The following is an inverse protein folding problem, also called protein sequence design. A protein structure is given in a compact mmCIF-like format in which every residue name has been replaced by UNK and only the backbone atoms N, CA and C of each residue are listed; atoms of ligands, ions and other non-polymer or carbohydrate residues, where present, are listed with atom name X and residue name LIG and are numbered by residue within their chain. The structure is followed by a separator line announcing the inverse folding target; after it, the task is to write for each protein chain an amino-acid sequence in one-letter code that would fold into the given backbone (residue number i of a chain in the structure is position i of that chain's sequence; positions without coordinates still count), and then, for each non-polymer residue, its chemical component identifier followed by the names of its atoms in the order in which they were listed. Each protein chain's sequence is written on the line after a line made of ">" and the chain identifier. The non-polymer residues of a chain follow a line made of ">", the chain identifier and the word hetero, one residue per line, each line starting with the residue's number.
data_IF_155119975131
#
_entry.id   IF_155119975131
#
_cell.length_a   1.000
_cell.length_b   1.000
_cell.length_c   1.000
_cell.angle_alpha   90.00
_cell.angle_beta   90.00
_cell.angle_gamma   90.00
#
_symmetry.space_group_name_H-M   'P 1'
#
loop_
_entity.id
_entity.type
_entity.pdbx_description
1 polymer ?
#
# COMPACT_ATOMS: atom_id res chain seq x y z
N UNK A 1 -19.46 -17.78 -3.80
CA UNK A 1 -18.28 -18.25 -3.56
C UNK A 1 -16.89 -17.18 -3.65
N UNK A 2 -16.75 -16.79 -2.54
CA UNK A 2 -15.27 -15.38 -2.39
C UNK A 2 -14.03 -16.65 -2.87
N UNK A 3 -13.11 -15.91 -3.43
CA UNK A 3 -12.50 -16.46 -4.16
C UNK A 3 -11.19 -16.34 -3.35
N UNK A 4 -10.65 -17.20 -3.23
CA UNK A 4 -9.79 -17.54 -1.95
C UNK A 4 -8.32 -16.97 -2.04
N UNK A 5 -8.28 -16.03 -3.12
CA UNK A 5 -7.10 -15.26 -3.37
C UNK A 5 -7.40 -13.86 -3.11
N UNK A 6 -8.70 -13.56 -2.14
CA UNK A 6 -8.70 -12.18 -1.88
C UNK A 6 -8.27 -12.01 -0.76
N UNK A 7 -8.69 -13.59 0.44
CA UNK A 7 -8.01 -13.44 1.81
C UNK A 7 -6.46 -13.21 1.89
N UNK A 8 -5.58 -13.72 1.34
CA UNK A 8 -4.50 -13.86 0.58
C UNK A 8 -3.77 -12.18 0.47
N UNK A 9 -4.67 -11.38 -0.56
CA UNK A 9 -4.27 -10.01 -0.81
C UNK A 9 -4.52 -9.10 0.20
N UNK A 10 -5.34 -9.09 0.96
CA UNK A 10 -6.08 -8.90 2.31
C UNK A 10 -4.87 -8.71 3.54
N UNK A 11 -4.78 -10.23 3.82
CA UNK A 11 -3.93 -10.58 4.41
C UNK A 11 -2.26 -9.61 3.98
N UNK A 12 -2.09 -9.91 2.98
CA UNK A 12 -0.48 -9.14 2.84
C UNK A 12 -0.56 -7.84 3.15
N UNK A 13 -1.75 -7.00 2.59
CA UNK A 13 -2.12 -5.61 2.98
C UNK A 13 -1.92 -5.17 4.43
N UNK A 14 -2.86 -5.95 5.06
CA UNK A 14 -2.56 -5.61 6.45
C UNK A 14 -0.76 -5.49 7.11
N UNK A 15 -0.75 -6.60 6.61
CA UNK A 15 0.63 -6.93 6.71
C UNK A 15 1.61 -5.79 6.65
N UNK A 16 1.46 -5.42 5.49
CA UNK A 16 2.24 -3.97 4.62
C UNK A 16 2.16 -3.34 5.70
N UNK A 17 0.92 -2.82 5.79
CA UNK A 17 0.50 -1.58 6.78
C UNK A 17 0.31 -1.46 8.06
N UNK A 18 0.72 -2.51 8.98
CA UNK A 18 1.30 -2.93 10.17
C UNK A 18 2.55 -2.58 10.39
N UNK A 19 3.77 -2.82 8.97
CA UNK A 19 5.14 -2.32 9.13
C UNK A 19 5.07 -1.43 8.84
N UNK A 20 4.07 -0.41 7.96
CA UNK A 20 4.30 0.80 7.54
C UNK A 20 4.30 2.18 8.57
N UNK A 21 3.06 1.12 9.46
CA UNK A 21 2.79 2.22 11.14
C UNK A 21 3.93 2.50 11.89
N UNK A 22 4.66 0.76 11.89
CA UNK A 22 5.88 0.65 12.96
C UNK A 22 7.45 1.13 11.81
N UNK A 23 7.22 1.64 10.55
CA UNK A 23 8.55 1.51 10.06
C UNK A 23 9.21 3.66 10.44
N UNK A 24 10.38 3.69 10.20
CA UNK A 24 10.98 4.53 10.05
C UNK A 24 10.97 5.59 9.03
N UNK A 25 11.30 6.93 9.56
CA UNK A 25 11.04 8.02 8.24
C UNK A 25 12.01 6.98 6.64
N UNK A 26 13.10 6.60 6.98
CA UNK A 26 13.66 5.38 6.01
C UNK A 26 12.89 4.31 5.33
N UNK A 27 12.36 3.55 5.82
CA UNK A 27 11.99 2.49 5.92
C UNK A 27 10.61 2.94 5.17
N UNK A 28 9.74 3.65 5.53
CA UNK A 28 8.29 4.16 4.86
C UNK A 28 8.98 4.39 3.47
N UNK A 29 10.13 5.39 3.19
CA UNK A 29 10.67 5.68 2.23
C UNK A 29 10.74 4.82 0.90
N UNK A 30 12.06 3.25 1.67
CA UNK A 30 11.35 2.52 0.76
C UNK A 30 10.47 1.43 0.63
N UNK A 31 9.84 1.49 1.40
CA UNK A 31 7.93 0.64 0.85
C UNK A 31 7.83 0.80 0.12
N UNK A 32 7.66 2.61 0.00
CA UNK A 32 7.12 3.37 -1.46
C UNK A 32 7.86 3.12 -2.69
N UNK A 33 8.87 3.23 -2.42
CA UNK A 33 10.00 3.51 -3.60
C UNK A 33 9.71 1.72 -3.56
N UNK A 34 9.94 0.82 -3.10
CA UNK A 34 9.11 -0.96 -3.51
C UNK A 34 7.87 -0.94 -4.16
N UNK A 35 6.87 -0.08 -3.39
CA UNK A 35 5.65 -0.42 -4.45
C UNK A 35 5.13 0.39 -5.34
N UNK A 36 5.72 1.66 -5.57
CA UNK A 36 6.26 2.37 -6.73
C UNK A 36 6.50 1.44 -7.63
N UNK A 37 7.93 0.66 -7.43
CA UNK A 37 8.31 0.16 -8.22
C UNK A 37 7.33 -1.20 -8.75
N UNK A 38 7.28 -2.14 -8.08
CA UNK A 38 5.91 -3.12 -8.18
C UNK A 38 4.95 -2.84 -9.19
N UNK A 39 4.42 -1.37 -8.82
CA UNK A 39 2.99 -0.95 -9.59
C UNK A 39 3.19 -0.10 -10.79
N UNK A 40 4.44 0.11 -11.21
CA UNK A 40 5.05 1.15 -12.54
C UNK A 40 4.23 0.67 -13.67
N UNK A 41 4.34 -0.57 -13.83
CA UNK A 41 3.42 -0.64 -15.24
C UNK A 41 2.47 -1.47 -14.99
N UNK A 42 1.66 -0.94 -13.63
CA UNK A 42 0.01 -1.02 -13.84
C UNK A 42 -0.57 0.30 -14.32
N UNK A 43 -1.73 0.13 -14.63
CA UNK A 43 -3.00 0.94 -14.73
C UNK A 43 -3.90 0.86 -13.24
N UNK A 44 -3.70 2.44 -13.22
CA UNK A 44 -4.82 2.50 -12.33
C UNK A 44 -5.84 1.33 -11.89
N UNK A 45 -6.94 1.23 -12.72
CA UNK A 45 -7.54 -0.13 -12.42
C UNK A 45 -7.37 -1.20 -12.22
N UNK A 46 -6.33 -1.65 -13.13
CA UNK A 46 -5.39 -2.84 -12.69
C UNK A 46 -4.79 -3.07 -11.34
N UNK A 47 -4.42 -1.78 -10.55
CA UNK A 47 -4.15 -1.62 -8.91
C UNK A 47 -5.21 -1.81 -8.03
N UNK A 48 -6.53 -1.32 -8.45
CA UNK A 48 -7.58 -1.06 -7.77
C UNK A 48 -8.14 -2.94 -7.60
N UNK A 49 -8.15 -3.38 -9.17
CA UNK A 49 -8.74 -4.91 -8.48
C UNK A 49 -7.90 -5.71 -7.97
N UNK A 50 -6.75 -5.94 -7.78
CA UNK A 50 -5.39 -6.53 -7.78
C UNK A 50 -5.57 -6.72 -6.10
N UNK A 51 -5.88 -5.43 -5.68
CA UNK A 51 -5.73 -4.58 -3.91
C UNK A 51 -7.18 -3.88 -3.47
N UNK A 52 -8.51 -4.58 -4.10
CA UNK A 52 -9.83 -4.04 -4.19
C UNK A 52 -9.97 -3.46 -2.94
N UNK A 53 -9.90 -2.42 -3.10
CA UNK A 53 -10.38 -0.59 -2.30
C UNK A 53 -9.27 -0.69 -1.24
N UNK A 54 -8.33 -1.26 -0.94
CA UNK A 54 -7.39 -1.22 0.30
C UNK A 54 -6.27 -0.89 -0.59
N UNK A 55 -6.38 -0.63 -1.54
CA UNK A 55 -5.06 0.69 -2.48
C UNK A 55 -5.10 2.02 -1.95
N UNK A 56 -6.32 2.96 -1.67
CA UNK A 56 -7.06 3.71 -1.00
C UNK A 56 -6.65 4.19 0.15
N UNK A 57 -6.87 2.79 0.95
CA UNK A 57 -6.52 2.95 2.28
C UNK A 57 -4.88 3.24 2.72
N UNK A 58 -4.04 2.65 2.18
CA UNK A 58 -2.60 2.72 1.63
C UNK A 58 -2.16 4.34 1.97
N UNK A 59 -2.60 4.39 0.13
CA UNK A 59 -2.29 5.92 -0.34
C UNK A 59 -2.65 6.64 0.51
N UNK A 60 -3.86 7.00 1.23
CA UNK A 60 -4.36 8.00 2.45
C UNK A 60 -3.22 7.85 3.39
N UNK A 61 -2.78 6.64 3.65
CA UNK A 61 -1.41 7.03 4.67
C UNK A 61 -0.37 7.35 4.35
N UNK A 62 0.21 6.86 3.19
CA UNK A 62 0.89 8.08 2.85
C UNK A 62 0.43 9.53 2.42
N UNK A 63 -0.55 9.57 1.87
CA UNK A 63 -0.93 11.11 1.84
C UNK A 63 -0.45 12.25 2.94
N UNK A 64 -0.82 11.57 4.13
CA UNK A 64 -0.82 11.96 5.16
C UNK A 64 0.54 12.55 5.79
N UNK A 65 1.14 11.28 6.28
CA UNK A 65 2.86 11.36 6.00
C UNK A 65 3.56 12.25 5.68
N UNK A 66 3.28 12.84 4.30
CA UNK A 66 3.74 13.24 3.36
C UNK A 66 3.37 15.03 3.89
N UNK A 67 2.06 14.85 4.05
CA UNK A 67 1.50 16.24 4.66
C UNK A 67 2.20 16.60 6.02
N UNK A 68 2.76 15.80 7.18
CA UNK A 68 3.34 15.57 8.34
C UNK A 68 4.83 15.90 8.38
N UNK A 69 5.46 15.28 7.26
CA UNK A 69 6.86 15.30 7.23
C UNK A 69 7.28 16.44 6.34
N UNK A 70 6.54 17.01 5.45
CA UNK A 70 7.43 18.06 4.72
C UNK A 70 6.56 19.60 5.00
N UNK A 71 5.36 19.38 6.05
CA UNK A 71 4.84 20.83 6.99
C UNK A 71 6.42 20.97 8.37
#
# INVERSE_FOLDING_TARGET
>A
MVPAGQDIAVHNMICLLREWDRATKEKRRKLLQDFIARYWNCSGPELELDVAHMASLFLARIFVWLKLTVS
#
